data_IF_237370827116
#
_entry.id   IF_237370827116
#
_cell.length_a   1.000
_cell.length_b   1.000
_cell.length_c   1.000
_cell.angle_alpha   90.00
_cell.angle_beta   90.00
_cell.angle_gamma   90.00
#
_symmetry.space_group_name_H-M   'P 1'
#
loop_
_entity.id
_entity.type
_entity.pdbx_description
1 polymer ?
#
# COMPACT_ATOMS: atom_id res chain seq x y z
N UNK A 1 -30.18 2.04 -38.64
CA UNK A 1 -29.78 2.69 -37.45
C UNK A 1 -29.46 1.76 -36.16
N UNK A 2 -31.07 0.95 -36.33
CA UNK A 2 -30.42 -0.33 -35.29
C UNK A 2 -29.23 -0.89 -35.06
N UNK A 3 -29.38 -1.60 -36.38
CA UNK A 3 -28.11 -2.84 -37.06
C UNK A 3 -26.81 -1.94 -36.24
N UNK A 4 -26.46 -0.53 -36.42
CA UNK A 4 -25.45 0.06 -36.06
C UNK A 4 -25.36 -0.07 -34.50
N UNK A 5 -26.60 0.70 -33.94
CA UNK A 5 -26.46 0.63 -32.45
C UNK A 5 -26.25 -0.70 -31.82
N UNK A 6 -26.96 -2.45 -32.40
CA UNK A 6 -26.59 -3.51 -31.83
C UNK A 6 -24.86 -3.86 -31.83
N UNK A 7 -24.61 -3.62 -32.93
CA UNK A 7 -23.06 -3.68 -33.04
C UNK A 7 -22.06 -2.86 -32.10
N UNK A 8 -22.58 -1.45 -32.04
CA UNK A 8 -21.44 -0.89 -31.51
C UNK A 8 -21.65 -1.32 -29.58
N UNK A 9 -23.48 -1.75 -29.25
CA UNK A 9 -23.66 -2.64 -28.16
C UNK A 9 -22.90 -3.43 -27.91
N UNK A 10 -22.17 -4.17 -28.53
CA UNK A 10 -22.04 -5.63 -28.65
C UNK A 10 -20.02 -5.44 -28.75
N UNK A 11 -19.52 -4.00 -29.05
CA UNK A 11 -18.41 -3.66 -28.90
C UNK A 11 -17.55 -3.20 -27.91
N UNK A 12 -18.81 -2.27 -27.30
CA UNK A 12 -18.76 -1.84 -25.83
C UNK A 12 -18.94 -2.96 -24.72
N UNK A 13 -19.91 -4.09 -24.82
CA UNK A 13 -19.79 -4.98 -24.02
C UNK A 13 -18.50 -5.88 -23.89
N UNK A 14 -18.22 -5.96 -24.70
CA UNK A 14 -16.80 -6.94 -24.95
C UNK A 14 -15.80 -6.04 -24.18
N UNK A 15 -15.50 -4.51 -24.54
CA UNK A 15 -14.74 -3.77 -24.31
C UNK A 15 -14.21 -3.51 -22.43
N UNK A 16 -15.63 -3.63 -22.11
CA UNK A 16 -16.20 -3.19 -21.18
C UNK A 16 -15.34 -4.78 -20.23
N UNK A 17 -15.88 -5.90 -20.50
CA UNK A 17 -15.04 -6.86 -19.72
C UNK A 17 -13.69 -6.96 -19.78
N UNK A 18 -12.89 -6.62 -21.00
CA UNK A 18 -11.62 -6.50 -20.94
C UNK A 18 -11.09 -5.68 -20.08
N UNK A 19 -11.61 -4.28 -20.04
CA UNK A 19 -11.72 -2.95 -19.22
C UNK A 19 -11.34 -3.46 -17.26
N UNK A 20 -12.27 -4.15 -17.09
CA UNK A 20 -12.64 -4.72 -16.25
C UNK A 20 -11.65 -6.13 -15.47
N UNK A 21 -11.53 -6.29 -16.74
CA UNK A 21 -10.15 -7.38 -16.37
C UNK A 21 -8.99 -6.85 -16.48
N UNK A 22 -8.29 -5.82 -16.73
CA UNK A 22 -7.31 -5.04 -16.54
C UNK A 22 -7.03 -3.75 -15.75
N UNK A 23 -8.81 -3.49 -14.95
CA UNK A 23 -8.92 -2.81 -13.88
C UNK A 23 -8.70 -3.92 -12.69
N UNK A 24 -8.52 -4.74 -12.38
CA UNK A 24 -9.11 -6.28 -11.17
C UNK A 24 -6.91 -6.09 -11.31
N UNK A 25 -6.39 -6.52 -12.80
CA UNK A 25 -5.36 -6.72 -12.52
C UNK A 25 -4.50 -5.69 -11.95
N UNK A 26 -5.09 -4.65 -12.95
CA UNK A 26 -3.86 -3.33 -11.87
C UNK A 26 -3.54 -3.03 -10.56
N UNK A 27 -5.10 -2.93 -10.38
CA UNK A 27 -5.11 -2.79 -8.61
C UNK A 27 -4.86 -3.97 -8.01
N UNK A 28 -4.46 -5.56 -8.29
CA UNK A 28 -3.68 -6.24 -7.23
C UNK A 28 -2.68 -6.14 -7.80
N UNK A 29 -2.36 -5.31 -8.82
CA UNK A 29 -0.32 -5.35 -9.32
C UNK A 29 0.13 -4.08 -8.26
N UNK A 30 -0.89 -3.18 -7.95
CA UNK A 30 -0.45 -1.85 -7.06
C UNK A 30 0.05 -2.87 -5.56
N UNK A 31 -0.09 -3.93 -5.39
CA UNK A 31 -0.13 -4.78 -4.11
C UNK A 31 0.81 -5.99 -3.94
N UNK A 32 1.00 -6.38 -4.66
CA UNK A 32 1.60 -7.19 -5.13
C UNK A 32 2.92 -6.92 -6.54
N UNK A 33 4.22 -6.83 -6.02
CA UNK A 33 5.31 -6.54 -7.06
C UNK A 33 5.71 -7.77 -7.60
N UNK A 34 4.85 -8.97 -7.89
CA UNK A 34 5.26 -10.08 -8.09
C UNK A 34 5.75 -10.15 -9.99
N UNK A 35 6.44 -9.75 -10.26
CA UNK A 35 6.36 -9.52 -12.04
C UNK A 35 6.50 -11.17 -12.92
N UNK A 36 6.38 -12.08 -12.31
CA UNK A 36 6.16 -13.39 -12.76
C UNK A 36 4.37 -13.81 -13.57
N UNK A 37 4.14 -13.16 -14.19
CA UNK A 37 3.19 -12.81 -15.14
C UNK A 37 2.95 -14.12 -15.41
N UNK A 38 1.63 -15.31 -15.72
CA UNK A 38 1.74 -16.59 -16.17
C UNK A 38 0.91 -16.15 -16.77
N UNK A 39 1.25 -17.06 -18.34
CA UNK A 39 0.16 -17.12 -19.42
C UNK A 39 -1.08 -17.71 -19.38
N UNK A 40 -1.07 -18.35 -18.48
CA UNK A 40 -2.18 -19.17 -17.45
C UNK A 40 -3.27 -18.12 -16.90
N UNK A 41 -2.85 -16.94 -16.40
CA UNK A 41 -3.87 -16.14 -15.77
C UNK A 41 -4.72 -15.46 -16.71
N UNK A 42 -4.03 -14.84 -17.96
CA UNK A 42 -4.98 -14.42 -19.62
C UNK A 42 -5.66 -15.34 -20.08
N UNK A 43 -4.56 -16.56 -20.02
CA UNK A 43 -6.00 -17.75 -20.43
C UNK A 43 -7.52 -17.92 -19.85
N UNK A 44 -7.42 -17.82 -18.28
CA UNK A 44 -8.25 -17.89 -17.51
C UNK A 44 -9.33 -17.13 -17.82
N UNK A 45 -9.20 -15.76 -17.70
CA UNK A 45 -9.40 -14.30 -17.90
C UNK A 45 -10.01 -14.45 -19.53
N UNK A 46 -9.13 -14.60 -20.61
CA UNK A 46 -9.86 -14.99 -22.05
C UNK A 46 -10.96 -15.96 -21.47
N UNK A 47 -10.88 -17.29 -20.99
CA UNK A 47 -12.29 -18.15 -20.87
C UNK A 47 -13.04 -17.16 -20.60
N UNK A 48 -13.36 -16.67 -19.37
CA UNK A 48 -14.22 -15.52 -18.73
C UNK A 48 -15.12 -14.87 -19.49
N UNK A 49 -14.12 -14.64 -20.52
CA UNK A 49 -15.09 -13.15 -21.26
C UNK A 49 -15.88 -14.36 -22.40
N UNK A 50 -15.11 -14.91 -23.12
CA UNK A 50 -15.69 -15.99 -23.83
C UNK A 50 -16.89 -16.72 -23.49
N UNK A 51 -16.88 -16.89 -22.10
CA UNK A 51 -17.83 -17.58 -21.14
C UNK A 51 -19.08 -16.55 -21.35
N UNK A 52 -18.92 -15.32 -20.92
CA UNK A 52 -19.98 -13.62 -21.20
C UNK A 52 -20.36 -13.59 -22.45
N UNK A 53 -19.84 -13.49 -23.47
CA UNK A 53 -20.02 -13.28 -24.74
C UNK A 53 -20.90 -14.23 -24.98
N UNK A 54 -20.42 -15.82 -24.77
CA UNK A 54 -21.44 -17.05 -25.21
C UNK A 54 -22.69 -16.73 -24.52
N UNK A 55 -22.80 -16.03 -23.62
CA UNK A 55 -24.13 -16.09 -22.67
C UNK A 55 -25.06 -14.85 -22.80
N UNK A 56 -24.26 -14.01 -24.08
CA UNK A 56 -25.21 -12.74 -24.81
C UNK A 56 -25.78 -13.28 -26.02
N UNK A 57 -24.35 -14.29 -26.85
CA UNK A 57 -24.96 -14.87 -28.17
C UNK A 57 -26.05 -15.78 -28.23
N UNK A 58 -25.90 -16.53 -27.18
CA UNK A 58 -26.64 -18.25 -27.34
C UNK A 58 -27.82 -18.32 -26.36
N UNK A 59 -29.28 -18.34 -26.48
CA UNK A 59 -30.10 -18.55 -25.52
C UNK A 59 -30.12 -19.64 -25.09
N UNK A 60 -29.72 -19.30 -23.80
CA UNK A 60 -29.57 -20.68 -22.77
C UNK A 60 -30.40 -21.05 -21.45
N UNK A 61 -30.95 -22.13 -21.11
CA UNK A 61 -31.89 -22.01 -20.37
C UNK A 61 -31.15 -21.28 -19.26
N UNK A 62 -32.63 -20.71 -18.41
CA UNK A 62 -32.61 -20.08 -17.67
C UNK A 62 -30.87 -20.18 -16.47
N UNK A 63 -31.50 -22.07 -15.91
CA UNK A 63 -30.72 -22.43 -15.27
C UNK A 63 -29.04 -22.16 -15.47
N UNK A 64 -28.92 -23.02 -16.83
CA UNK A 64 -27.19 -22.47 -17.37
C UNK A 64 -27.00 -21.46 -17.12
N UNK A 65 -27.69 -20.50 -17.57
CA UNK A 65 -27.38 -18.83 -17.79
C UNK A 65 -26.80 -18.25 -16.40
N UNK A 66 -27.38 -18.72 -15.45
CA UNK A 66 -27.56 -18.55 -14.37
C UNK A 66 -26.35 -18.92 -13.37
N UNK A 67 -26.07 -20.65 -14.03
CA UNK A 67 -24.37 -21.20 -13.50
C UNK A 67 -23.26 -20.20 -13.88
N UNK A 68 -23.33 -20.16 -15.52
CA UNK A 68 -22.20 -19.21 -16.04
C UNK A 68 -22.47 -17.77 -15.83
N UNK A 69 -23.15 -17.15 -15.21
CA UNK A 69 -23.32 -15.96 -14.76
C UNK A 69 -22.74 -15.92 -13.46
N UNK A 70 -22.96 -17.22 -12.34
CA UNK A 70 -22.25 -17.60 -11.18
C UNK A 70 -20.49 -17.48 -11.00
N UNK A 71 -20.23 -18.38 -11.66
CA UNK A 71 -18.55 -18.79 -12.01
C UNK A 71 -18.14 -17.55 -12.25
N UNK A 72 -18.89 -16.63 -12.67
CA UNK A 72 -17.69 -15.46 -13.14
C UNK A 72 -16.40 -14.91 -12.53
N UNK A 73 -17.11 -14.69 -11.03
CA UNK A 73 -16.70 -13.85 -9.85
C UNK A 73 -15.76 -15.13 -9.23
N UNK A 74 -15.93 -16.17 -9.28
CA UNK A 74 -14.99 -17.46 -8.95
C UNK A 74 -13.53 -17.41 -9.80
N UNK A 75 -14.12 -17.49 -11.11
CA UNK A 75 -13.03 -17.18 -12.49
C UNK A 75 -11.85 -16.68 -12.74
N UNK A 76 -12.56 -15.06 -12.30
CA UNK A 76 -11.66 -13.70 -12.40
C UNK A 76 -11.19 -13.57 -10.87
N UNK A 77 -11.63 -14.43 -9.47
CA UNK A 77 -10.88 -14.48 -8.27
C UNK A 77 -9.66 -15.37 -8.84
N UNK A 78 -9.90 -16.53 -9.73
CA UNK A 78 -8.86 -17.82 -9.66
C UNK A 78 -7.35 -17.05 -10.73
N UNK A 79 -8.40 -16.33 -11.74
CA UNK A 79 -7.81 -15.63 -12.96
C UNK A 79 -6.24 -14.79 -12.02
N UNK A 80 -6.67 -14.03 -11.39
CA UNK A 80 -6.11 -13.18 -10.55
C UNK A 80 -5.21 -13.73 -9.09
N UNK A 81 -5.89 -14.61 -8.55
CA UNK A 81 -4.91 -15.67 -7.50
C UNK A 81 -3.51 -16.16 -8.72
N UNK A 82 -3.76 -16.61 -9.86
CA UNK A 82 -3.16 -17.22 -10.42
C UNK A 82 -2.00 -16.43 -11.09
N UNK A 83 -2.14 -14.98 -10.89
CA UNK A 83 -0.71 -14.31 -11.21
C UNK A 83 -0.15 -13.70 -10.23
N UNK A 84 -0.86 -13.88 -8.52
CA UNK A 84 -0.31 -13.50 -7.73
C UNK A 84 0.03 -13.76 -5.99
N UNK A 85 1.14 -15.34 -6.60
CA UNK A 85 0.92 -16.65 -5.49
C UNK A 85 1.35 -16.29 -4.29
N UNK A 86 1.95 -15.09 -4.18
CA UNK A 86 2.63 -14.57 -2.84
C UNK A 86 1.59 -14.47 -1.99
N UNK A 87 0.44 -14.03 -1.73
CA UNK A 87 -0.55 -13.06 -0.79
C UNK A 87 -1.90 -13.65 -1.64
N UNK A 88 -2.51 -14.73 -1.10
CA UNK A 88 -4.06 -15.32 -1.55
C UNK A 88 -4.75 -14.47 -0.72
N UNK A 89 -4.88 -13.80 0.51
CA UNK A 89 -5.90 -13.37 0.86
C UNK A 89 -6.16 -12.31 0.63
N UNK A 90 -5.06 -11.15 0.42
CA UNK A 90 -4.78 -9.51 -0.44
C UNK A 90 -5.07 -9.84 -1.57
N UNK A 91 -4.57 -10.93 -2.69
CA UNK A 91 -4.98 -10.54 -4.13
C UNK A 91 -6.94 -11.15 -3.99
N UNK A 92 -7.49 -12.06 -3.11
CA UNK A 92 -9.01 -11.93 -3.53
C UNK A 92 -9.70 -11.37 -2.61
N UNK A 93 -9.41 -10.32 -1.79
CA UNK A 93 -9.70 -9.21 -0.80
C UNK A 93 -10.54 -8.16 -2.10
N UNK A 94 -8.62 -7.67 -2.59
CA UNK A 94 -9.16 -6.69 -3.62
C UNK A 94 -9.66 -6.66 -4.70
N UNK A 95 -9.77 -8.06 -5.31
CA UNK A 95 -10.67 -8.66 -6.68
C UNK A 95 -12.20 -8.59 -5.99
N UNK A 96 -12.45 -9.34 -4.64
CA UNK A 96 -13.99 -8.67 -4.73
C UNK A 96 -14.38 -7.77 -3.69
N UNK A 97 -13.35 -6.73 -3.31
CA UNK A 97 -14.24 -5.40 -3.09
C UNK A 97 -13.97 -4.31 -4.29
N UNK A 98 -13.23 -4.80 -5.15
CA UNK A 98 -13.33 -3.84 -6.65
C UNK A 98 -14.71 -4.54 -7.26
N UNK A 99 -14.67 -6.03 -7.46
CA UNK A 99 -15.83 -6.42 -8.13
C UNK A 99 -17.20 -6.06 -7.08
N UNK A 100 -17.57 -5.33 -5.99
CA UNK A 100 -18.35 -5.15 -5.21
C UNK A 100 -18.85 -3.59 -4.91
N UNK A 101 -17.81 -2.96 -5.39
CA UNK A 101 -17.82 -1.39 -5.64
C UNK A 101 -18.01 -1.53 -7.00
N UNK A 102 -18.07 -2.07 -7.98
CA UNK A 102 -18.50 -1.85 -9.27
C UNK A 102 -19.65 -3.04 -9.49
N UNK A 103 -20.22 -3.48 -9.22
CA UNK A 103 -21.85 -3.74 -8.92
C UNK A 103 -22.44 -2.92 -8.40
N UNK A 104 -22.14 -1.98 -7.19
CA UNK A 104 -22.88 -0.90 -6.75
C UNK A 104 -22.85 0.06 -7.92
N UNK A 105 -22.11 0.95 -8.08
CA UNK A 105 -22.29 1.56 -9.13
C UNK A 105 -22.96 1.27 -10.42
N UNK A 106 -22.86 -0.38 -10.71
CA UNK A 106 -23.72 -0.67 -11.92
C UNK A 106 -25.07 -0.84 -11.41
N UNK A 107 -25.53 -0.84 -10.11
CA UNK A 107 -27.10 -0.99 -10.03
C UNK A 107 -27.72 0.44 -10.02
N UNK A 108 -26.74 1.70 -9.19
CA UNK A 108 -27.19 2.96 -9.23
C UNK A 108 -27.57 3.38 -10.81
N UNK A 109 -26.13 3.02 -11.66
CA UNK A 109 -26.26 3.33 -13.33
C UNK A 109 -27.70 2.90 -13.59
N UNK A 110 -28.28 1.22 -13.29
CA UNK A 110 -29.31 0.99 -13.96
C UNK A 110 -30.44 1.38 -13.52
N UNK A 111 -30.67 1.31 -12.60
CA UNK A 111 -32.00 2.42 -11.69
C UNK A 111 -32.21 4.02 -12.33
N UNK A 112 -30.72 4.73 -12.32
CA UNK A 112 -31.12 5.93 -13.24
C UNK A 112 -31.84 6.06 -14.48
N UNK A 113 -30.99 4.90 -15.48
CA UNK A 113 -31.19 4.75 -16.72
C UNK A 113 -32.86 4.13 -17.25
N UNK A 114 -33.13 3.11 -15.79
CA UNK A 114 -35.13 3.24 -16.16
C UNK A 114 -35.67 4.28 -15.74
N UNK A 115 -35.14 5.36 -14.66
CA UNK A 115 -35.86 6.58 -14.40
C UNK A 115 -35.86 7.19 -15.84
N UNK A 116 -34.75 7.78 -16.06
CA UNK A 116 -34.48 8.83 -17.05
C UNK A 116 -34.36 8.34 -18.78
N UNK A 117 -34.36 6.87 -19.12
CA UNK A 117 -34.23 6.79 -20.10
C UNK A 117 -35.59 5.87 -21.00
N UNK A 118 -36.02 6.15 -21.84
CA UNK A 118 -36.84 5.21 -22.65
C UNK A 118 -36.38 3.78 -22.81
N UNK A 119 -37.75 3.34 -22.83
CA UNK A 119 -37.39 1.43 -22.97
C UNK A 119 -36.81 0.81 -24.13
N UNK A 120 -36.96 1.84 -25.14
CA UNK A 120 -36.29 1.45 -25.81
C UNK A 120 -34.84 1.20 -25.88
N UNK A 121 -33.88 2.54 -25.57
CA UNK A 121 -32.74 3.04 -25.03
C UNK A 121 -32.04 2.39 -24.10
N UNK A 122 -32.65 1.73 -23.19
CA UNK A 122 -31.85 1.51 -21.95
C UNK A 122 -30.73 0.53 -21.85
N UNK A 123 -31.34 -0.64 -22.98
CA UNK A 123 -29.58 -1.23 -22.55
C UNK A 123 -28.49 -0.70 -23.46
N UNK A 124 -28.58 0.07 -24.52
CA UNK A 124 -28.32 0.92 -24.89
C UNK A 124 -27.08 1.85 -23.94
N UNK A 125 -27.59 2.50 -23.59
CA UNK A 125 -27.18 3.41 -22.15
C UNK A 125 -26.54 2.83 -21.70
N UNK A 126 -27.14 1.84 -20.90
CA UNK A 126 -26.62 1.09 -19.57
C UNK A 126 -25.30 0.38 -20.10
N UNK A 127 -24.57 -0.40 -21.30
CA UNK A 127 -23.76 -0.55 -21.33
C UNK A 127 -22.78 0.59 -22.10
N UNK A 128 -22.92 1.37 -22.17
CA UNK A 128 -21.98 2.71 -22.80
C UNK A 128 -22.05 3.49 -21.18
N UNK A 129 -22.81 3.55 -20.86
CA UNK A 129 -22.34 4.05 -19.38
C UNK A 129 -21.67 3.55 -18.33
N UNK A 130 -21.57 2.50 -18.43
CA UNK A 130 -20.54 1.59 -17.51
C UNK A 130 -19.24 1.57 -18.34
N UNK A 131 -19.56 1.19 -19.75
CA UNK A 131 -17.72 1.39 -20.47
C UNK A 131 -17.39 2.44 -20.07
N UNK A 132 -17.93 3.58 -19.97
CA UNK A 132 -17.38 4.94 -19.41
C UNK A 132 -16.97 5.48 -18.24
N UNK A 133 -17.57 4.62 -16.87
CA UNK A 133 -16.78 4.16 -15.49
C UNK A 133 -15.75 2.84 -15.86
N UNK A 134 -15.88 2.21 -16.18
CA UNK A 134 -14.35 1.41 -16.27
C UNK A 134 -13.12 1.93 -16.80
N UNK A 135 -13.65 2.85 -18.32
CA UNK A 135 -12.34 4.07 -18.48
C UNK A 135 -12.13 4.91 -17.58
N UNK A 136 -13.02 5.85 -16.71
CA UNK A 136 -12.74 7.04 -15.42
C UNK A 136 -11.87 5.99 -14.45
N UNK A 137 -12.47 4.69 -14.29
CA UNK A 137 -11.48 3.88 -12.99
C UNK A 137 -10.24 3.87 -13.60
N UNK A 138 -9.91 2.90 -14.46
CA UNK A 138 -8.68 2.59 -15.61
C UNK A 138 -7.65 4.49 -15.16
N UNK A 139 -7.92 5.36 -16.06
CA UNK A 139 -7.17 6.66 -15.61
C UNK A 139 -7.04 6.84 -14.49
N UNK A 140 -7.91 6.92 -13.20
CA UNK A 140 -7.68 7.24 -11.72
C UNK A 140 -6.86 6.11 -11.27
N UNK A 141 -6.51 5.15 -11.86
CA UNK A 141 -5.63 3.81 -11.27
C UNK A 141 -4.26 4.17 -11.84
N UNK A 142 -3.94 4.31 -12.95
CA UNK A 142 -2.93 5.37 -13.36
C UNK A 142 -2.56 6.21 -13.83
N UNK A 143 -3.12 7.46 -13.19
CA UNK A 143 -2.54 8.74 -13.07
C UNK A 143 -2.63 8.67 -11.03
N UNK A 144 -3.26 8.82 -10.38
CA UNK A 144 -3.29 8.80 -9.24
C UNK A 144 -3.29 7.89 -7.95
N UNK A 145 -3.80 6.70 -7.84
CA UNK A 145 -3.08 5.53 -7.48
C UNK A 145 -1.33 4.90 -7.87
N UNK A 146 -1.44 4.54 -8.42
CA UNK A 146 0.43 4.99 -9.34
C UNK A 146 0.99 5.67 -8.46
N UNK A 147 0.95 6.93 -8.22
CA UNK A 147 1.48 7.68 -7.36
C UNK A 147 1.69 7.80 -6.22
N UNK A 148 0.55 7.05 -5.23
CA UNK A 148 0.66 6.49 -3.81
C UNK A 148 0.61 5.49 -3.76
N UNK A 149 1.33 4.55 -4.72
CA UNK A 149 1.00 2.85 -4.74
C UNK A 149 2.48 2.17 -3.41
N UNK A 150 3.25 3.08 -2.88
CA UNK A 150 3.84 2.39 -1.90
C UNK A 150 2.79 2.88 -0.20
N UNK A 151 2.63 4.06 -0.32
CA UNK A 151 1.17 4.24 0.83
C UNK A 151 0.05 3.37 1.04
N UNK A 152 -0.70 2.80 0.03
CA UNK A 152 -1.34 1.97 -0.47
C UNK A 152 -1.31 0.52 0.04
N UNK A 153 -0.20 -0.03 -0.75
CA UNK A 153 0.45 -0.76 -0.45
C UNK A 153 0.43 -1.04 1.49
N UNK A 154 1.67 -0.27 2.15
CA UNK A 154 1.79 -0.20 2.93
C UNK A 154 0.45 -0.17 4.19
N UNK A 155 -0.29 0.50 3.75
CA UNK A 155 -1.67 1.05 4.49
C UNK A 155 -2.60 -0.72 4.60
N UNK A 156 -2.27 -1.24 3.59
CA UNK A 156 -3.16 -2.41 3.32
C UNK A 156 -2.44 -3.37 3.95
N UNK A 157 -1.37 -3.76 4.55
CA UNK A 157 -0.64 -4.60 5.25
C UNK A 157 -1.14 -4.49 6.58
N UNK A 158 -1.80 -3.76 7.09
CA UNK A 158 -2.32 -2.84 8.08
C UNK A 158 -4.14 -3.48 8.52
N UNK A 159 -4.94 -4.28 7.41
CA UNK A 159 -5.75 -3.58 7.68
C UNK A 159 -6.29 -5.32 8.42
N UNK A 160 -6.56 -5.02 9.89
CA UNK A 160 -6.91 -6.34 10.53
C UNK A 160 -7.72 -6.89 10.16
N UNK A 161 -7.54 -8.26 9.95
CA UNK A 161 -8.33 -10.10 9.74
C UNK A 161 -9.81 -9.50 9.49
N UNK A 162 -10.08 -8.89 10.81
CA UNK A 162 -11.20 -8.85 11.05
C UNK A 162 -12.26 -8.07 10.40
N UNK A 163 -11.77 -6.92 9.68
CA UNK A 163 -11.88 -5.62 9.40
C UNK A 163 -12.18 -6.13 7.58
N UNK A 164 -11.08 -6.87 7.59
CA UNK A 164 -11.44 -7.78 6.03
C UNK A 164 -12.38 -8.66 5.55
N UNK A 165 -12.38 -9.64 6.36
CA UNK A 165 -13.75 -10.19 6.49
C UNK A 165 -14.93 -9.36 6.74
N UNK A 166 -15.21 -8.46 7.47
CA UNK A 166 -16.54 -7.51 7.28
C UNK A 166 -16.75 -7.11 5.92
N UNK A 167 -16.24 -6.64 5.56
CA UNK A 167 -16.02 -5.82 4.19
C UNK A 167 -16.24 -6.80 3.10
N UNK A 168 -15.94 -8.42 3.31
CA UNK A 168 -15.83 -9.35 2.35
C UNK A 168 -17.62 -10.23 2.75
N UNK A 169 -17.88 -9.72 3.85
CA UNK A 169 -19.60 -10.05 4.40
C UNK A 169 -20.23 -8.77 3.46
N UNK A 170 -20.13 -7.95 3.80
CA UNK A 170 -20.75 -6.44 3.50
C UNK A 170 -20.71 -6.44 1.74
N UNK A 171 -19.50 -6.79 0.90
CA UNK A 171 -19.54 -7.25 -0.47
C UNK A 171 -20.84 -8.07 -0.85
N UNK A 172 -20.62 -9.12 -0.04
CA UNK A 172 -22.07 -10.71 -0.65
C UNK A 172 -23.45 -10.32 -0.30
N UNK A 173 -23.06 -9.22 1.26
CA UNK A 173 -24.80 -9.00 1.10
C UNK A 173 -24.94 -8.11 -0.03
N UNK A 174 -24.47 -6.99 -0.48
CA UNK A 174 -24.74 -6.41 -1.12
C UNK A 174 -25.34 -6.42 -2.50
N UNK A 175 -24.33 -7.38 -3.39
CA UNK A 175 -24.36 -8.61 -4.43
C UNK A 175 -25.48 -9.09 -4.24
N UNK A 176 -25.69 -9.94 -3.32
CA UNK A 176 -27.17 -10.49 -3.17
C UNK A 176 -28.79 -9.47 -3.49
N UNK A 177 -28.86 -8.88 -2.64
CA UNK A 177 -29.64 -7.44 -2.92
C UNK A 177 -29.67 -7.06 -4.62
N UNK A 178 -28.65 -6.76 -4.96
CA UNK A 178 -28.47 -6.70 -6.54
C UNK A 178 -29.20 -8.08 -7.12
N UNK A 179 -28.87 -9.43 -6.77
CA UNK A 179 -29.61 -10.44 -7.36
C UNK A 179 -30.59 -10.24 -7.56
N UNK A 180 -31.18 -9.83 -6.53
CA UNK A 180 -33.11 -9.94 -6.42
C UNK A 180 -33.68 -8.85 -6.77
N UNK A 181 -33.38 -7.77 -7.39
CA UNK A 181 -33.89 -7.02 -7.76
C UNK A 181 -34.04 -7.26 -9.36
N UNK A 182 -33.15 -7.82 -10.11
CA UNK A 182 -33.22 -8.37 -11.31
C UNK A 182 -33.78 -10.01 -11.61
N UNK A 183 -33.86 -10.43 -10.84
CA UNK A 183 -34.62 -11.54 -10.48
C UNK A 183 -36.35 -11.46 -10.46
N UNK A 184 -36.83 -10.17 -9.91
CA UNK A 184 -37.92 -9.55 -9.35
C UNK A 184 -38.57 -8.93 -11.11
N UNK A 185 -37.68 -8.75 -11.84
CA UNK A 185 -38.34 -8.74 -13.31
C UNK A 185 -38.47 -9.20 -14.04
N UNK A 186 -37.90 -10.62 -13.41
CA UNK A 186 -38.50 -11.81 -14.66
C UNK A 186 -39.07 -12.54 -13.93
N UNK A 187 -40.21 -12.26 -13.01
CA UNK A 187 -41.61 -12.83 -12.55
C UNK A 187 -42.39 -12.18 -12.92
N UNK A 188 -43.31 -12.78 -13.86
CA UNK A 188 -44.76 -12.66 -13.98
C UNK A 188 -45.74 -11.83 -13.08
N UNK A 189 -45.35 -12.05 -12.20
CA UNK A 189 -46.79 -12.01 -11.15
C UNK A 189 -46.05 -11.00 -9.93
N UNK A 190 -44.91 -10.23 -9.83
CA UNK A 190 -44.79 -8.88 -9.03
C UNK A 190 -45.14 -7.56 -9.63
N UNK A 191 -46.21 -7.22 -8.73
CA UNK A 191 -46.93 -5.60 -8.85
C UNK A 191 -45.55 -4.02 -9.57
N UNK A 192 -45.48 -3.81 -10.65
CA UNK A 192 -44.46 -2.93 -10.68
C UNK A 192 -44.00 -2.05 -10.35
N UNK A 193 -45.05 -1.43 -8.80
CA UNK A 193 -45.23 -0.60 -7.72
C UNK A 193 -43.96 -1.13 -6.99
N UNK A 194 -44.11 -2.40 -6.66
CA UNK A 194 -43.13 -2.78 -5.28
C UNK A 194 -41.97 -2.92 -5.55
N UNK A 195 -41.63 -3.43 -7.04
CA UNK A 195 -40.32 -3.54 -7.75
C UNK A 195 -39.89 -1.88 -7.79
N UNK A 196 -40.27 -1.28 -7.93
CA UNK A 196 -39.90 0.60 -7.92
C UNK A 196 -39.45 0.89 -6.58
N UNK A 197 -40.31 0.27 -5.28
CA UNK A 197 -39.44 0.79 -4.11
C UNK A 197 -38.50 -0.09 -3.50
N UNK A 198 -38.84 -0.98 -3.92
CA UNK A 198 -37.20 -1.82 -3.86
C UNK A 198 -36.17 -1.19 -4.44
N UNK A 199 -36.32 -1.02 -5.17
CA UNK A 199 -35.09 -0.27 -5.76
C UNK A 199 -34.83 1.14 -5.86
N UNK A 200 -36.31 2.15 -5.28
CA UNK A 200 -35.47 3.42 -4.25
C UNK A 200 -34.91 2.95 -3.48
N UNK A 201 -35.51 2.23 -2.36
CA UNK A 201 -34.51 1.86 -1.18
C UNK A 201 -33.29 1.19 -1.10
N UNK A 202 -32.72 0.83 -2.07
CA UNK A 202 -31.60 0.21 -1.88
C UNK A 202 -30.25 1.14 -2.89
N UNK A 203 -30.83 2.20 -3.52
CA UNK A 203 -30.26 3.80 -3.77
C UNK A 203 -29.52 4.05 -2.62
N UNK A 204 -30.09 4.25 -1.35
CA UNK A 204 -29.98 4.93 0.16
C UNK A 204 -29.10 3.93 0.56
N UNK A 205 -29.08 2.71 0.65
CA UNK A 205 -27.97 1.61 1.39
C UNK A 205 -26.70 1.46 0.41
N UNK A 206 -26.72 1.45 -1.03
CA UNK A 206 -25.99 1.91 -1.34
C UNK A 206 -24.86 2.96 -1.19
N UNK A 207 -25.38 4.13 -0.81
CA UNK A 207 -25.07 5.52 -0.96
C UNK A 207 -24.11 5.34 0.58
N UNK A 208 -24.72 4.74 1.50
CA UNK A 208 -24.35 4.45 2.98
C UNK A 208 -23.27 3.66 2.97
N UNK A 209 -23.21 2.83 2.33
CA UNK A 209 -22.56 1.69 2.17
C UNK A 209 -20.90 1.85 1.55
N UNK A 210 -21.28 3.05 0.21
CA UNK A 210 -20.03 3.39 0.03
C UNK A 210 -18.86 4.11 1.04
N UNK A 211 -19.95 5.01 1.82
CA UNK A 211 -19.48 5.64 2.82
C UNK A 211 -18.58 4.68 4.15
N UNK A 212 -19.61 3.84 4.38
CA UNK A 212 -18.81 2.81 5.10
C UNK A 212 -17.31 2.74 4.65
N UNK A 213 -17.69 1.97 3.63
CA UNK A 213 -16.48 1.13 2.94
C UNK A 213 -15.19 2.13 3.23
N UNK A 214 -15.37 3.77 2.54
CA UNK A 214 -14.27 4.64 2.86
C UNK A 214 -13.90 4.97 3.83
N UNK A 215 -14.61 4.88 5.40
CA UNK A 215 -14.42 5.11 6.40
C UNK A 215 -13.63 3.83 7.25
N UNK A 216 -14.00 2.75 6.98
CA UNK A 216 -13.41 2.09 7.55
C UNK A 216 -11.51 2.10 6.54
N UNK A 217 -11.48 2.01 5.55
CA UNK A 217 -10.20 2.62 4.55
C UNK A 217 -9.86 3.42 5.45
N UNK A 218 -9.74 4.79 5.66
CA UNK A 218 -9.82 5.94 6.33
C UNK A 218 -8.97 5.59 7.83
N UNK A 219 -9.49 5.01 8.62
CA UNK A 219 -9.79 4.55 9.63
C UNK A 219 -8.28 3.49 10.11
N UNK A 220 -8.27 2.33 8.74
CA UNK A 220 -7.32 2.09 8.78
C UNK A 220 -5.94 2.89 8.29
N UNK A 221 -6.13 3.26 7.35
CA UNK A 221 -4.81 4.27 7.19
C UNK A 221 -4.59 5.22 8.49
N UNK A 222 -5.36 5.84 9.05
CA UNK A 222 -5.28 6.34 10.38
C UNK A 222 -4.51 5.60 11.22
N UNK A 223 -4.89 4.53 11.45
CA UNK A 223 -4.16 3.61 12.25
C UNK A 223 -2.56 3.28 12.41
N UNK A 224 -2.92 2.88 11.09
CA UNK A 224 -1.22 2.94 10.42
C UNK A 224 0.00 3.97 11.07
N UNK A 225 -0.67 5.30 10.40
CA UNK A 225 -0.14 6.04 10.48
C UNK A 225 0.12 6.62 11.93
N UNK A 226 -0.65 6.38 13.09
CA UNK A 226 -0.04 6.74 13.95
C UNK A 226 0.71 5.70 14.64
N UNK A 227 1.12 4.17 14.50
CA UNK A 227 1.97 3.67 14.56
C UNK A 227 2.49 3.47 14.12
N UNK A 228 3.23 3.56 12.92
CA UNK A 228 4.46 4.17 11.94
C UNK A 228 5.16 5.64 13.08
N UNK A 229 4.48 6.21 13.25
CA UNK A 229 4.70 7.83 13.65
C UNK A 229 5.41 7.53 15.20
N UNK A 230 4.43 6.39 15.93
CA UNK A 230 5.07 6.31 17.11
C UNK A 230 6.35 5.35 17.55
N UNK A 231 6.65 4.48 16.41
CA UNK A 231 7.81 3.60 16.37
C UNK A 231 9.05 4.51 15.42
N UNK A 232 8.79 5.41 15.48
CA UNK A 232 9.79 6.35 14.44
C UNK A 232 9.99 7.59 16.15
N UNK A 233 9.22 7.55 16.50
CA UNK A 233 9.51 8.33 17.79
C UNK A 233 9.83 7.91 19.06
N UNK A 234 10.05 5.99 18.92
CA UNK A 234 10.70 5.62 19.79
C UNK A 234 11.81 5.23 19.37
N UNK A 235 12.32 5.19 18.19
CA UNK A 235 13.79 5.09 17.11
C UNK A 235 14.46 6.18 17.67
N UNK A 236 13.67 7.79 17.90
CA UNK A 236 13.75 9.21 17.70
C UNK A 236 14.47 9.24 19.46
N UNK A 237 13.86 8.74 20.36
CA UNK A 237 14.13 8.58 21.55
C UNK A 237 15.34 7.64 21.97
N UNK A 238 15.27 6.38 21.47
CA UNK A 238 16.59 5.68 21.54
C UNK A 238 18.04 6.68 21.23
N UNK A 239 18.36 7.19 19.59
CA UNK A 239 19.06 8.16 19.42
C UNK A 239 19.27 9.12 20.37
N UNK A 240 18.35 9.83 21.13
CA UNK A 240 18.71 10.85 21.69
C UNK A 240 19.39 10.86 22.81
N UNK A 241 19.02 9.33 23.68
CA UNK A 241 19.68 8.84 25.06
C UNK A 241 20.88 8.33 24.67
N UNK A 242 20.88 7.85 23.71
CA UNK A 242 22.28 7.51 23.61
C UNK A 242 23.64 8.61 23.30
N UNK A 243 22.61 9.64 22.68
CA UNK A 243 23.57 10.97 22.17
C UNK A 243 23.97 11.43 23.75
N UNK A 244 22.90 11.24 24.80
CA UNK A 244 23.38 12.00 26.25
C UNK A 244 24.25 11.38 26.86
N UNK A 245 24.10 9.69 26.46
CA UNK A 245 25.12 8.99 27.41
C UNK A 245 26.91 9.60 26.61
N UNK A 246 26.39 9.82 25.08
CA UNK A 246 27.93 10.08 25.07
C UNK A 246 28.27 11.22 25.17
N UNK A 247 27.45 12.46 25.66
CA UNK A 247 27.57 13.73 26.04
C UNK A 247 28.43 13.22 27.40
N UNK A 248 27.91 12.80 27.89
CA UNK A 248 28.06 12.63 29.16
C UNK A 248 29.63 11.78 29.45
N UNK A 249 29.74 10.82 28.46
CA UNK A 249 30.96 10.27 28.73
C UNK A 249 32.11 11.36 28.43
N UNK A 250 32.06 12.20 27.12
CA UNK A 250 32.69 13.58 26.76
C UNK A 250 32.80 14.42 28.03
N UNK A 251 31.94 14.73 28.94
CA UNK A 251 32.15 15.48 29.78
C UNK A 251 33.41 15.13 31.05
N UNK A 252 33.33 13.78 31.10
CA UNK A 252 33.77 13.09 32.04
C UNK A 252 35.28 13.25 31.32
N UNK A 253 35.66 12.67 30.08
CA UNK A 253 37.07 12.92 29.84
C UNK A 253 37.49 14.27 29.78
N UNK A 254 36.61 15.15 29.50
CA UNK A 254 36.89 16.74 29.58
C UNK A 254 37.50 16.98 31.26
N UNK A 255 36.76 15.95 31.87
CA UNK A 255 36.99 16.57 33.74
C UNK A 255 38.45 16.02 34.14
N UNK A 256 38.69 14.36 33.54
CA UNK A 256 40.04 13.85 33.10
C UNK A 256 40.99 14.67 32.57
N UNK A 257 41.11 14.97 31.49
CA UNK A 257 41.71 15.91 30.93
C UNK A 257 42.34 17.03 31.52
N UNK A 258 41.07 18.12 32.19
CA UNK A 258 41.44 19.01 33.05
C UNK A 258 42.24 18.60 34.26
N UNK A 259 41.80 17.36 34.81
CA UNK A 259 42.72 17.12 35.98
C UNK A 259 44.24 17.10 36.02
N UNK A 260 44.50 16.03 34.68
CA UNK A 260 45.72 16.13 34.40
C UNK A 260 46.80 17.36 33.85
N UNK A 261 45.88 17.48 33.25
CA UNK A 261 46.32 19.00 33.04
C UNK A 261 46.53 20.55 33.98
N UNK A 262 45.70 20.24 34.85
CA UNK A 262 45.89 21.19 36.27
C UNK A 262 47.41 20.61 37.22
N UNK A 263 47.64 19.24 36.81
CA UNK A 263 48.59 18.46 37.87
C UNK A 263 49.51 18.90 37.02
N UNK A 264 50.04 18.59 35.93
CA UNK A 264 51.07 19.06 34.61
C UNK A 264 51.56 20.21 34.87
N UNK A 265 50.78 21.26 35.27
CA UNK A 265 50.63 22.81 35.17
C UNK A 265 51.50 22.87 36.85
N UNK A 266 50.98 22.19 37.68
CA UNK A 266 51.06 22.20 39.30
C UNK A 266 53.18 21.65 39.39
N UNK A 267 53.07 20.48 38.69
CA UNK A 267 54.59 19.75 38.56
C UNK A 267 55.61 20.84 38.05
N UNK A 268 55.23 21.39 37.12
CA UNK A 268 56.35 22.38 36.11
C UNK A 268 56.51 23.77 36.96
N UNK A 269 55.21 24.11 37.60
CA UNK A 269 55.54 25.47 38.92
C UNK A 269 56.23 25.06 39.77
N UNK A 270 56.44 24.15 40.19
CA UNK A 270 57.35 23.51 41.54
C UNK A 270 58.58 23.05 41.31
N UNK A 271 58.80 22.62 40.37
CA UNK A 271 60.39 22.71 39.48
C UNK A 271 60.64 23.90 38.75
N UNK A 272 59.99 25.07 38.13
CA UNK A 272 60.41 25.96 38.39
C UNK A 272 60.57 27.62 39.71
N UNK A 273 59.75 27.00 40.53
CA UNK A 273 60.00 27.45 41.52
C UNK A 273 61.35 26.99 42.55
N UNK A 274 61.71 26.03 42.44
CA UNK A 274 62.58 25.80 43.17
C UNK A 274 64.25 25.95 41.87
N UNK A 275 63.79 26.57 41.05
CA UNK A 275 65.34 27.12 39.81
C UNK A 275 65.51 25.51 39.29
N UNK A 276 65.35 24.35 39.19
CA UNK A 276 65.47 23.29 38.40
C UNK A 276 64.99 23.28 36.95
N UNK A 277 65.67 24.12 36.28
CA UNK A 277 65.37 24.77 35.19
C UNK A 277 65.36 23.42 34.01
N UNK A 278 66.57 22.93 34.00
CA UNK A 278 66.76 21.84 33.06
C UNK A 278 65.87 19.93 33.09
N UNK A 279 65.38 20.34 34.41
CA UNK A 279 64.21 19.35 35.15
C UNK A 279 62.93 19.35 34.35
N UNK A 280 63.00 20.75 34.58
CA UNK A 280 61.57 21.38 33.84
C UNK A 280 61.13 21.51 32.36
N UNK A 281 62.54 21.17 31.51
CA UNK A 281 62.24 21.06 30.32
C UNK A 281 62.43 19.56 29.97
N UNK A 282 63.09 18.61 30.50
CA UNK A 282 63.11 17.46 30.48
C UNK A 282 61.68 16.97 30.20
N UNK A 283 60.79 17.68 31.37
CA UNK A 283 59.59 17.01 31.94
C UNK A 283 58.53 17.80 31.08
N UNK A 284 58.41 19.00 30.30
CA UNK A 284 58.16 19.54 29.39
C UNK A 284 58.33 18.10 27.74
N UNK A 285 59.10 17.89 27.93
CA UNK A 285 59.18 17.21 26.89
C UNK A 285 58.58 15.99 26.45
N UNK A 286 59.01 14.85 28.18
CA UNK A 286 57.87 14.13 28.34
C UNK A 286 56.41 14.02 28.19
N UNK A 287 55.74 15.21 28.19
CA UNK A 287 54.44 15.74 28.11
C UNK A 287 54.64 15.87 26.34
N UNK A 288 55.06 16.43 25.83
CA UNK A 288 55.01 16.64 24.64
C UNK A 288 55.40 15.39 23.39
N UNK A 289 56.28 13.99 24.00
CA UNK A 289 56.59 13.24 23.59
C UNK A 289 55.17 11.76 23.61
N UNK A 290 53.84 12.40 24.55
CA UNK A 290 52.98 11.14 24.47
C UNK A 290 51.85 11.20 23.51
N UNK A 291 51.92 9.68 23.57
CA UNK A 291 50.76 9.63 22.23
C UNK A 291 49.65 9.80 21.66
N UNK A 292 49.29 10.13 23.09
CA UNK A 292 47.63 10.15 23.12
C UNK A 292 47.37 11.91 22.53
N UNK A 293 48.54 12.73 22.06
CA UNK A 293 48.03 13.95 21.47
C UNK A 293 48.03 13.61 20.25
N UNK A 294 48.95 12.30 19.59
CA UNK A 294 49.09 12.35 17.88
C UNK A 294 47.72 10.92 17.54
N UNK A 295 46.73 11.06 18.38
CA UNK A 295 45.67 10.11 18.04
C UNK A 295 45.44 10.50 16.49
N UNK A 296 45.58 9.44 15.27
CA UNK A 296 45.47 9.93 13.72
C UNK A 296 43.99 9.50 13.43
N UNK A 297 43.11 10.67 13.60
CA UNK A 297 42.03 10.11 13.15
C UNK A 297 41.77 9.91 11.93
N UNK A 298 40.49 9.06 10.79
CA UNK A 298 40.97 9.07 9.78
C UNK A 298 40.81 10.39 8.75
N UNK A 299 41.54 10.16 7.87
CA UNK A 299 42.10 11.55 7.08
C UNK A 299 41.95 11.22 5.57
N UNK A 300 40.67 10.77 4.79
CA UNK A 300 40.55 10.73 3.57
C UNK A 300 40.45 11.98 2.59
N UNK A 301 39.92 13.13 3.18
CA UNK A 301 39.94 14.50 3.06
C UNK A 301 38.07 14.49 2.80
N UNK A 302 37.23 13.18 3.12
CA UNK A 302 35.66 13.63 3.15
C UNK A 302 35.73 13.21 4.63
N UNK A 303 35.00 14.60 5.20
CA UNK A 303 34.66 14.66 6.58
C UNK A 303 33.19 13.47 6.73
N UNK A 304 32.97 13.48 6.03
CA UNK A 304 32.03 12.31 6.11
C UNK A 304 32.28 11.11 6.24
N UNK A 305 32.85 10.50 5.42
CA UNK A 305 33.57 9.24 5.34
C UNK A 305 34.48 9.49 6.72
N UNK A 306 35.56 10.29 6.73
CA UNK A 306 36.06 10.46 8.04
C UNK A 306 35.94 9.72 9.40
N UNK A 307 34.15 10.59 9.41
CA UNK A 307 33.13 10.69 11.05
C UNK A 307 32.92 9.08 10.95
N UNK A 308 32.38 8.47 9.60
CA UNK A 308 32.22 7.10 9.79
C UNK A 308 32.96 6.18 10.27
N UNK A 309 34.57 6.21 9.88
CA UNK A 309 35.58 5.82 9.87
C UNK A 309 35.94 5.35 10.80
N UNK A 310 36.42 6.45 11.60
CA UNK A 310 36.32 7.10 13.27
C UNK A 310 35.58 6.37 14.48
N UNK A 311 34.35 5.92 13.64
CA UNK A 311 33.37 5.81 14.69
C UNK A 311 33.04 3.70 14.02
N UNK A 312 33.18 3.58 13.23
CA UNK A 312 33.37 2.12 12.91
C UNK A 312 34.99 1.35 13.63
N UNK A 313 36.00 2.60 13.60
CA UNK A 313 37.16 2.19 14.13
C UNK A 313 37.23 2.23 15.91
N UNK A 314 36.11 2.85 16.80
CA UNK A 314 36.29 3.20 18.12
C UNK A 314 35.57 2.21 18.40
N UNK A 315 33.91 1.43 17.91
CA UNK A 315 33.31 0.10 17.69
C UNK A 315 34.13 -0.86 18.12
N UNK A 316 35.00 -0.97 16.57
CA UNK A 316 36.02 -2.25 16.60
C UNK A 316 37.21 -2.46 17.51
N UNK A 317 37.53 -1.39 18.17
CA UNK A 317 38.66 -1.90 19.22
C UNK A 317 37.76 -1.72 20.42
N UNK A 318 36.40 -1.74 20.98
CA UNK A 318 35.51 -1.92 21.85
C UNK A 318 35.54 -3.53 22.11
N UNK A 319 35.28 -4.12 20.52
CA UNK A 319 35.53 -5.23 20.22
C UNK A 319 36.60 -6.06 20.64
N UNK A 320 37.70 -5.68 20.90
CA UNK A 320 39.20 -6.22 20.31
C UNK A 320 39.65 -6.53 18.59
N UNK A 321 39.08 -5.78 18.29
CA UNK A 321 39.21 -5.98 16.29
C UNK A 321 39.81 -4.64 16.11
N UNK A 322 41.33 -4.58 14.91
CA UNK A 322 41.88 -3.42 14.92
C UNK A 322 41.70 -3.50 13.60
N UNK A 323 41.46 -2.36 12.94
CA UNK A 323 40.99 -1.96 11.62
C UNK A 323 42.46 -0.99 10.98
N UNK A 324 43.00 -1.58 10.17
CA UNK A 324 44.00 -1.46 9.32
C UNK A 324 43.67 -0.86 7.85
N UNK A 325 44.40 -0.11 7.31
CA UNK A 325 43.78 0.58 6.07
C UNK A 325 44.88 0.56 5.27
N UNK A 326 45.34 -0.02 4.30
CA UNK A 326 46.39 0.40 3.22
C UNK A 326 46.26 1.43 2.19
#
# INVERSE_FOLDING_TARGET
MEIVLKNVRFILFISVYILYFVNIHKSVKLISDDNKFRKISYAVAGLHIILKILLETVPFSKQVGDVIWRMGVPLLCLSVFLSHKQHLLKTVYVTLLYSSLEASLGTVINILIDVIVPIKYRDYSGVALYFLLNLAYYFILTRYLTQKAEDLRLSLEFINRKTYIFILIYARILSKLISVTRAGENMKFTSVKLLFYVKLYIIPICIISMFIIILLISNSMSKFYYKRSAELLDKQLDMQAKYYEKIDEMTTDIRKFRHDYKNHMHCLKSLLGSKKIDDALEYLDSISANPTMNKTSFKSGNTIADAILNDKAAIAAHENFRLNFS
#
